data_IF_035247063051
#
_entry.id   IF_035247063051
#
_cell.length_a   1.000
_cell.length_b   1.000
_cell.length_c   1.000
_cell.angle_alpha   90.00
_cell.angle_beta   90.00
_cell.angle_gamma   90.00
#
_symmetry.space_group_name_H-M   'P 1'
#
loop_
_entity.id
_entity.type
_entity.pdbx_description
1 polymer ?
#
# COMPACT_ATOMS: atom_id res chain seq x y z
N UNK A 1 8.91 11.52 31.28
CA UNK A 1 7.61 11.51 31.82
C UNK A 1 6.79 11.52 30.23
N UNK A 2 6.62 9.97 29.54
CA UNK A 2 5.73 9.88 28.30
C UNK A 2 4.05 9.90 29.23
N UNK A 3 3.89 11.54 29.19
CA UNK A 3 2.20 11.21 29.68
C UNK A 3 1.66 11.09 28.34
N UNK A 4 0.28 10.26 28.22
CA UNK A 4 0.13 9.88 27.06
C UNK A 4 -0.42 7.90 27.66
N UNK A 5 -1.13 7.09 28.60
CA UNK A 5 -2.44 6.47 28.20
C UNK A 5 -3.22 6.58 26.89
N UNK A 6 -2.30 6.52 25.85
CA UNK A 6 -2.82 6.79 24.14
C UNK A 6 -3.85 5.24 23.99
N UNK A 7 -5.13 5.15 24.30
CA UNK A 7 -5.49 4.29 23.95
C UNK A 7 -5.79 3.36 22.90
N UNK A 8 -5.59 2.08 23.50
CA UNK A 8 -5.39 1.00 22.42
C UNK A 8 -6.41 0.82 21.40
N UNK A 9 -6.99 1.98 20.81
CA UNK A 9 -7.96 2.32 19.75
C UNK A 9 -7.90 2.83 18.50
N UNK A 10 -8.15 2.26 17.28
CA UNK A 10 -8.14 2.69 15.97
C UNK A 10 -8.24 4.17 16.26
N UNK A 11 -7.92 5.03 15.44
CA UNK A 11 -8.12 6.77 15.24
C UNK A 11 -8.63 6.50 13.61
N UNK A 12 -9.78 7.50 12.94
CA UNK A 12 -9.87 7.64 11.52
C UNK A 12 -9.87 8.76 11.83
N UNK A 13 -9.30 9.74 10.18
CA UNK A 13 -8.58 11.19 9.79
C UNK A 13 -9.60 10.98 9.08
N UNK A 14 -9.88 11.79 8.41
CA UNK A 14 -11.28 12.22 7.31
C UNK A 14 -10.74 13.48 6.61
N UNK A 15 -10.65 13.56 4.92
CA UNK A 15 -10.16 14.68 4.19
C UNK A 15 -11.04 15.77 5.44
N UNK A 16 -10.17 17.24 5.60
CA UNK A 16 -10.63 18.52 5.12
C UNK A 16 -11.29 18.70 4.64
N UNK A 17 -12.28 19.88 4.42
CA UNK A 17 -13.01 20.90 3.76
C UNK A 17 -12.33 22.64 3.69
N UNK A 18 -12.84 22.56 2.44
CA UNK A 18 -12.85 24.44 2.43
C UNK A 18 -11.22 24.84 2.53
N UNK A 19 -10.59 25.36 2.92
CA UNK A 19 -9.27 26.25 3.15
C UNK A 19 -8.18 25.45 3.18
N UNK A 20 -8.99 24.36 4.78
CA UNK A 20 -7.86 23.53 4.94
C UNK A 20 -7.12 22.08 4.02
N UNK A 21 -8.15 22.25 3.24
CA UNK A 21 -8.02 21.20 1.97
C UNK A 21 -6.84 21.48 0.97
N UNK A 22 -6.33 22.55 0.62
CA UNK A 22 -5.32 23.10 0.38
C UNK A 22 -4.52 22.84 0.92
N UNK A 23 -4.27 23.38 2.30
CA UNK A 23 -3.30 22.98 2.93
C UNK A 23 -2.30 21.67 2.83
N UNK A 24 -3.37 20.63 2.99
CA UNK A 24 -3.18 19.15 2.80
C UNK A 24 -2.69 18.89 1.21
N UNK A 25 -3.35 19.47 0.41
CA UNK A 25 -2.43 19.27 -0.86
C UNK A 25 -1.28 19.70 -1.05
N UNK A 26 -1.17 20.73 -0.72
CA UNK A 26 -0.18 21.46 -0.87
C UNK A 26 1.51 20.82 0.00
N UNK A 27 0.97 20.07 1.49
CA UNK A 27 1.92 19.47 2.17
C UNK A 27 2.01 18.00 1.52
N UNK A 28 1.20 17.35 0.70
CA UNK A 28 0.80 16.08 0.36
C UNK A 28 2.59 16.59 -0.97
N UNK A 29 2.29 17.24 -1.97
CA UNK A 29 2.80 17.28 -2.91
C UNK A 29 4.37 17.80 -2.17
N UNK A 30 4.63 18.28 -0.78
CA UNK A 30 6.21 18.92 -0.65
C UNK A 30 6.39 17.50 0.04
N UNK A 31 6.05 16.26 0.25
CA UNK A 31 6.20 15.35 0.40
C UNK A 31 6.87 14.26 -0.06
N UNK A 32 5.71 14.65 -1.56
CA UNK A 32 5.84 13.42 -2.26
C UNK A 32 7.23 13.82 -3.50
N UNK A 33 8.33 13.91 -2.67
CA UNK A 33 9.90 13.92 -3.59
C UNK A 33 9.77 12.60 -4.18
N UNK A 34 10.57 12.24 -5.20
CA UNK A 34 11.53 11.00 -5.46
C UNK A 34 12.46 10.47 -5.01
N UNK A 35 13.51 11.82 -3.94
CA UNK A 35 14.44 11.73 -3.47
C UNK A 35 14.35 10.20 -2.18
N UNK A 36 14.76 9.24 -2.38
CA UNK A 36 14.61 7.95 -0.96
C UNK A 36 15.34 8.80 0.10
N UNK A 37 16.43 9.60 0.10
CA UNK A 37 17.23 9.98 1.04
C UNK A 37 16.82 11.32 1.98
N UNK A 38 15.28 11.75 1.39
CA UNK A 38 14.51 13.22 1.67
C UNK A 38 14.39 12.85 3.37
N UNK A 39 14.30 12.20 4.20
CA UNK A 39 13.91 11.95 4.87
C UNK A 39 15.07 12.16 6.11
N UNK A 40 16.59 12.33 5.39
CA UNK A 40 17.97 12.20 6.23
C UNK A 40 17.85 13.87 6.92
N UNK A 41 17.21 14.93 6.08
CA UNK A 41 17.04 16.70 6.25
C UNK A 41 15.70 16.40 6.79
N UNK A 42 14.34 15.94 6.63
CA UNK A 42 13.18 15.95 7.17
C UNK A 42 13.44 16.89 8.97
N UNK A 43 12.76 17.51 9.26
CA UNK A 43 12.61 18.19 10.49
C UNK A 43 10.78 18.16 10.97
N UNK A 44 10.52 17.94 12.57
CA UNK A 44 9.09 18.27 12.41
C UNK A 44 9.94 19.34 14.00
N UNK A 45 9.17 20.69 13.82
CA UNK A 45 8.77 21.30 14.50
C UNK A 45 7.87 20.87 15.55
N UNK A 46 8.37 21.17 16.78
CA UNK A 46 6.94 21.29 17.32
C UNK A 46 6.10 22.10 17.97
N UNK A 47 5.45 22.30 19.02
CA UNK A 47 4.32 23.31 19.20
C UNK A 47 5.27 24.59 19.89
N UNK A 48 6.55 23.69 20.65
CA UNK A 48 7.10 24.70 21.64
C UNK A 48 8.59 25.47 21.14
N UNK A 49 8.41 25.16 19.70
CA UNK A 49 9.52 25.63 19.32
C UNK A 49 10.46 24.73 18.49
N UNK A 50 10.71 23.66 19.39
CA UNK A 50 11.34 22.46 19.49
C UNK A 50 11.27 21.95 18.22
N UNK A 51 13.31 21.15 17.16
CA UNK A 51 13.24 20.58 16.37
C UNK A 51 13.88 19.00 16.32
N UNK A 52 12.96 18.45 16.03
CA UNK A 52 13.31 16.46 16.01
C UNK A 52 13.46 16.18 14.76
N UNK A 53 14.42 15.39 14.41
CA UNK A 53 14.18 15.17 12.91
C UNK A 53 13.29 13.64 12.54
N UNK A 54 12.74 13.75 11.44
CA UNK A 54 12.01 12.59 11.79
C UNK A 54 12.59 10.79 10.79
N UNK A 55 12.15 10.48 11.69
CA UNK A 55 12.70 8.99 11.17
C UNK A 55 11.70 8.67 9.54
N UNK A 56 12.67 7.60 8.98
CA UNK A 56 12.21 7.16 7.77
C UNK A 56 10.86 6.37 7.35
N UNK A 57 10.61 5.61 8.57
CA UNK A 57 9.47 5.23 8.67
C UNK A 57 8.16 6.01 9.46
N UNK A 58 8.66 7.26 9.93
CA UNK A 58 7.67 7.63 10.16
C UNK A 58 7.31 9.05 9.23
N UNK A 59 8.22 9.36 8.55
CA UNK A 59 8.60 10.32 6.86
C UNK A 59 7.33 9.45 6.18
N UNK A 60 7.71 8.45 5.76
CA UNK A 60 7.13 7.05 4.76
C UNK A 60 5.60 7.08 5.25
N UNK A 61 5.42 6.86 6.44
CA UNK A 61 3.92 7.23 7.37
C UNK A 61 3.12 8.86 6.61
N UNK A 62 3.99 9.75 6.90
CA UNK A 62 3.66 10.85 6.49
C UNK A 62 3.13 11.00 5.73
N UNK A 63 4.15 10.47 4.42
CA UNK A 63 3.72 10.41 2.75
C UNK A 63 2.12 10.05 2.79
N UNK A 64 2.30 8.52 3.15
CA UNK A 64 0.93 7.75 2.47
C UNK A 64 -0.11 8.69 3.16
N UNK A 65 0.01 8.56 4.31
CA UNK A 65 -1.62 9.91 5.33
C UNK A 65 -1.70 10.85 4.27
N UNK A 66 -0.55 11.77 3.94
CA UNK A 66 -1.06 13.10 3.12
C UNK A 66 -1.47 12.67 1.57
N UNK A 67 -0.84 11.64 1.02
CA UNK A 67 -1.31 11.30 0.00
C UNK A 67 -2.83 11.25 -0.19
N UNK A 68 -3.23 10.55 0.76
CA UNK A 68 -4.91 9.93 1.08
C UNK A 68 -5.47 10.75 0.54
N UNK A 69 -5.26 11.33 2.37
CA UNK A 69 -6.24 12.94 2.33
C UNK A 69 -6.13 14.28 1.56
N UNK A 70 -4.92 14.03 0.96
CA UNK A 70 -4.94 14.60 -0.72
C UNK A 70 -5.81 14.26 -2.07
N UNK A 71 -5.93 12.77 -1.89
CA UNK A 71 -7.10 12.12 -2.74
C UNK A 71 -8.32 12.43 -1.84
N UNK A 72 -8.35 13.03 -1.62
CA UNK A 72 -9.85 12.62 -0.40
C UNK A 72 -9.87 11.34 -0.13
N UNK A 73 -9.41 10.61 0.59
CA UNK A 73 -9.85 9.39 1.20
C UNK A 73 -9.29 9.88 2.80
N UNK A 74 -10.15 9.09 3.54
CA UNK A 74 -10.29 8.91 5.08
C UNK A 74 -8.48 7.40 5.27
N UNK A 75 -8.04 7.90 6.37
CA UNK A 75 -6.76 6.99 6.28
C UNK A 75 -7.03 6.62 8.16
N UNK A 76 -7.07 5.35 8.19
CA UNK A 76 -6.89 4.88 9.46
C UNK A 76 -6.12 4.62 10.48
N UNK A 77 -5.64 4.63 11.59
CA UNK A 77 -4.77 3.88 12.08
C UNK A 77 -4.96 3.49 13.30
N UNK A 78 -4.43 2.23 12.95
CA UNK A 78 -4.76 0.79 14.03
C UNK A 78 -3.63 0.48 14.46
N UNK A 79 -3.67 -0.32 15.82
CA UNK A 79 -2.95 -0.93 15.96
C UNK A 79 -2.55 -2.81 15.77
N UNK A 80 -0.58 -2.66 15.43
CA UNK A 80 -0.47 -4.04 14.63
C UNK A 80 -1.38 -5.27 15.22
N UNK A 81 -1.60 -4.99 16.75
CA UNK A 81 -2.14 -6.25 17.43
C UNK A 81 -3.50 -6.16 17.29
N UNK A 82 -4.40 -5.16 16.26
CA UNK A 82 -5.54 -5.22 16.17
C UNK A 82 -6.57 -6.46 15.25
N UNK A 83 -7.51 -7.53 15.85
CA UNK A 83 -8.08 -8.43 15.21
C UNK A 83 -9.43 -7.91 14.28
N UNK A 84 -8.87 -7.87 13.27
CA UNK A 84 -9.71 -7.99 12.16
C UNK A 84 -10.73 -8.94 11.80
N UNK A 85 -12.39 -8.82 11.29
CA UNK A 85 -13.35 -10.00 11.14
C UNK A 85 -12.62 -10.12 9.30
N UNK A 86 -12.63 -11.62 9.28
CA UNK A 86 -12.86 -11.79 7.49
C UNK A 86 -12.89 -10.90 6.55
N UNK A 87 -14.14 -10.39 7.05
CA UNK A 87 -14.34 -8.99 5.75
C UNK A 87 -13.13 -7.89 5.94
N UNK A 88 -12.88 -7.03 6.85
CA UNK A 88 -12.40 -6.24 6.83
C UNK A 88 -10.69 -6.31 6.82
N UNK A 89 -10.35 -7.75 7.01
CA UNK A 89 -9.43 -8.26 6.09
C UNK A 89 -9.23 -8.79 4.89
N UNK A 90 -10.58 -8.82 4.39
CA UNK A 90 -10.66 -9.42 2.83
C UNK A 90 -10.11 -7.66 2.06
N UNK A 91 -11.16 -6.63 3.03
CA UNK A 91 -10.96 -5.47 2.10
C UNK A 91 -9.53 -4.58 2.03
N UNK A 92 -8.76 -5.12 3.74
CA UNK A 92 -7.72 -4.84 3.45
C UNK A 92 -6.81 -5.90 2.25
N UNK A 93 -6.25 -7.00 2.17
CA UNK A 93 -5.97 -7.39 1.15
C UNK A 93 -6.19 -7.19 -0.11
N UNK A 94 -7.62 -6.45 -0.78
CA UNK A 94 -8.30 -5.76 -1.57
C UNK A 94 -8.81 -7.33 -2.40
N UNK A 95 -9.47 -8.08 -2.28
CA UNK A 95 -9.65 -9.46 -2.19
C UNK A 95 -11.44 -9.76 -1.84
N UNK A 96 -12.34 -10.68 -2.54
CA UNK A 96 -13.47 -10.93 -2.29
C UNK A 96 -13.22 -11.64 -1.14
N UNK A 97 -14.05 -11.41 -0.06
CA UNK A 97 -14.32 -12.35 1.19
C UNK A 97 -14.10 -14.06 1.06
N UNK A 98 -14.98 -14.66 0.43
CA UNK A 98 -14.68 -15.82 -0.48
C UNK A 98 -13.47 -16.21 -0.63
N UNK A 99 -12.39 -15.36 -1.86
CA UNK A 99 -11.17 -15.25 -1.78
C UNK A 99 -10.38 -15.38 -0.28
N UNK A 100 -10.63 -14.36 0.38
CA UNK A 100 -9.95 -14.39 1.80
C UNK A 100 -9.98 -15.96 3.00
N UNK A 101 -11.58 -16.39 2.79
CA UNK A 101 -11.69 -17.63 3.47
C UNK A 101 -10.94 -18.42 3.05
N UNK A 102 -10.59 -18.67 1.70
CA UNK A 102 -10.29 -19.77 1.27
C UNK A 102 -8.58 -19.39 1.48
N UNK A 103 -7.74 -18.60 1.82
CA UNK A 103 -6.57 -18.02 2.13
C UNK A 103 -6.31 -18.91 3.60
N UNK A 104 -7.41 -18.82 4.74
CA UNK A 104 -7.50 -19.52 5.47
C UNK A 104 -7.58 -20.45 5.97
N UNK A 105 -8.50 -20.82 5.11
CA UNK A 105 -8.24 -22.29 4.83
C UNK A 105 -7.49 -23.33 4.26
N UNK A 106 -6.69 -22.50 3.35
CA UNK A 106 -5.50 -23.39 3.04
C UNK A 106 -4.15 -22.96 4.09
N UNK A 107 -4.30 -22.61 5.34
CA UNK A 107 -3.07 -21.76 5.75
C UNK A 107 -1.95 -21.08 5.42
N UNK A 108 -2.92 -20.17 4.70
CA UNK A 108 -1.72 -19.23 4.32
C UNK A 108 -1.89 -18.19 5.04
N UNK A 109 -2.74 -18.21 5.96
CA UNK A 109 -2.60 -16.94 7.01
C UNK A 109 -3.15 -17.81 8.32
N UNK A 110 -2.82 -17.38 9.40
CA UNK A 110 -2.82 -17.79 10.66
C UNK A 110 -4.75 -17.25 10.61
N UNK A 111 -5.07 -17.37 11.96
CA UNK A 111 -6.21 -16.87 12.76
C UNK A 111 -6.71 -17.44 13.53
N UNK A 112 -7.41 -16.62 14.31
CA UNK A 112 -7.91 -17.41 15.71
C UNK A 112 -9.29 -17.03 16.10
N UNK A 113 -10.27 -18.33 16.35
CA UNK A 113 -11.24 -18.12 16.73
C UNK A 113 -11.69 -17.47 18.17
N UNK A 114 -12.58 -16.43 17.93
CA UNK A 114 -13.37 -15.83 18.32
C UNK A 114 -14.85 -16.03 19.47
N UNK A 115 -15.05 -16.99 19.62
CA UNK A 115 -16.38 -17.46 19.84
C UNK A 115 -16.51 -18.38 18.56
N UNK A 116 -17.64 -17.84 17.39
CA UNK A 116 -17.78 -18.76 16.21
C UNK A 116 -17.16 -17.53 15.28
N UNK A 117 -16.55 -17.02 15.53
CA UNK A 117 -15.83 -15.73 14.46
C UNK A 117 -14.54 -16.25 14.01
N UNK A 118 -13.97 -16.03 13.12
CA UNK A 118 -12.75 -16.32 12.88
C UNK A 118 -12.19 -14.57 12.98
N UNK A 119 -11.37 -14.51 14.07
CA UNK A 119 -10.06 -13.00 13.68
C UNK A 119 -9.01 -13.36 13.30
N UNK A 120 -8.14 -12.07 12.59
CA UNK A 120 -6.67 -11.97 12.13
C UNK A 120 -6.34 -10.82 12.71
N UNK A 121 -5.16 -11.35 12.92
CA UNK A 121 -4.31 -9.70 13.38
C UNK A 121 -3.72 -9.00 12.45
N UNK A 122 -3.71 -8.03 12.52
CA UNK A 122 -3.51 -6.56 11.54
C UNK A 122 -1.87 -7.16 10.83
N UNK A 123 -0.85 -7.09 12.12
CA UNK A 123 0.34 -7.68 11.47
C UNK A 123 0.75 -8.88 10.85
N UNK A 124 0.04 -9.85 10.60
CA UNK A 124 -0.05 -11.40 9.56
C UNK A 124 -0.42 -10.66 8.66
N UNK A 125 -1.68 -10.11 8.30
CA UNK A 125 -2.28 -9.22 7.20
C UNK A 125 -0.60 -8.50 6.23
N UNK A 126 -0.41 -7.69 6.90
CA UNK A 126 0.51 -6.76 6.60
C UNK A 126 1.86 -7.93 6.28
N UNK A 127 2.06 -8.36 6.67
CA UNK A 127 3.20 -9.43 6.67
C UNK A 127 2.69 -10.90 5.35
N UNK A 128 1.42 -11.39 5.22
CA UNK A 128 1.31 -11.53 4.09
C UNK A 128 1.19 -10.84 3.24
N UNK A 129 1.28 -9.38 2.82
CA UNK A 129 0.80 -9.11 1.73
C UNK A 129 2.25 -8.47 1.27
N UNK A 130 3.09 -8.15 1.76
CA UNK A 130 4.74 -8.01 1.49
C UNK A 130 5.09 -9.27 0.98
N UNK A 131 5.08 -10.64 1.08
CA UNK A 131 4.90 -11.52 0.85
C UNK A 131 4.60 -11.74 -0.65
N UNK A 132 3.38 -12.04 -0.77
CA UNK A 132 2.53 -12.20 -2.16
C UNK A 132 3.60 -10.96 -3.19
N UNK A 133 3.44 -9.38 -2.47
CA UNK A 133 4.09 -8.83 -3.41
C UNK A 133 5.49 -9.18 -3.58
N UNK A 134 6.35 -9.54 -2.60
CA UNK A 134 7.61 -9.45 -3.28
C UNK A 134 7.63 -10.94 -4.34
N UNK A 135 6.90 -11.74 -3.92
CA UNK A 135 6.63 -12.88 -4.98
C UNK A 135 6.45 -12.45 -6.36
N UNK A 136 5.45 -11.68 -6.43
CA UNK A 136 4.85 -11.08 -7.58
C UNK A 136 6.01 -10.60 -8.41
N UNK A 137 6.60 -9.77 -7.88
CA UNK A 137 7.89 -8.54 -8.68
C UNK A 137 8.82 -9.73 -8.63
N UNK A 138 9.08 -11.21 -8.57
CA UNK A 138 10.31 -11.67 -8.60
C UNK A 138 9.39 -12.60 -9.60
N UNK A 139 8.68 -12.60 -9.99
CA UNK A 139 7.67 -13.42 -11.15
C UNK A 139 7.43 -13.13 -12.23
N UNK A 140 7.10 -11.47 -11.92
CA UNK A 140 7.32 -9.93 -13.52
C UNK A 140 9.37 -10.31 -13.60
N UNK A 141 10.35 -10.27 -12.79
CA UNK A 141 11.58 -10.16 -13.16
C UNK A 141 11.68 -11.52 -14.05
N UNK A 142 11.30 -12.69 -13.42
CA UNK A 142 11.53 -13.97 -14.45
C UNK A 142 10.98 -14.25 -15.49
N UNK A 143 9.96 -13.37 -16.01
CA UNK A 143 9.27 -13.84 -17.03
C UNK A 143 10.00 -12.72 -18.11
N UNK A 144 10.23 -11.32 -17.38
CA UNK A 144 10.97 -10.63 -18.11
C UNK A 144 12.17 -10.62 -18.44
N UNK A 145 13.46 -11.50 -18.22
CA UNK A 145 14.65 -12.10 -18.03
C UNK A 145 14.36 -13.08 -19.09
N UNK A 146 13.24 -14.41 -18.95
CA UNK A 146 13.11 -15.34 -20.29
C UNK A 146 12.65 -14.53 -21.73
N UNK A 147 11.75 -13.56 -21.58
CA UNK A 147 11.61 -12.87 -22.49
C UNK A 147 12.92 -11.82 -23.37
N UNK A 148 13.82 -11.81 -22.83
CA UNK A 148 15.06 -11.32 -23.41
C UNK A 148 15.97 -12.46 -23.76
N UNK A 149 15.91 -13.39 -23.16
CA UNK A 149 16.71 -14.39 -23.71
C UNK A 149 16.10 -15.25 -24.83
N UNK A 150 15.16 -15.57 -24.94
CA UNK A 150 14.22 -15.45 -26.42
C UNK A 150 14.32 -14.60 -27.66
N UNK A 151 14.80 -13.41 -27.49
CA UNK A 151 14.85 -12.52 -28.34
C UNK A 151 13.80 -12.39 -29.35
N UNK A 152 12.65 -12.45 -29.45
CA UNK A 152 11.53 -12.24 -30.18
C UNK A 152 11.25 -10.95 -30.97
N UNK A 153 12.14 -10.41 -30.87
CA UNK A 153 11.72 -9.13 -31.63
C UNK A 153 13.10 -8.32 -32.49
N UNK A 154 14.35 -9.12 -32.48
CA UNK A 154 15.05 -9.30 -33.55
C UNK A 154 14.65 -10.09 -34.64
N UNK A 155 13.92 -10.80 -34.96
CA UNK A 155 13.13 -11.30 -36.08
C UNK A 155 12.63 -10.09 -37.23
N UNK A 156 13.28 -9.54 -38.06
CA UNK A 156 12.35 -8.47 -39.17
C UNK A 156 10.96 -9.50 -39.55
N UNK A 157 10.06 -9.10 -39.23
CA UNK A 157 9.34 -9.85 -39.79
C UNK A 157 8.62 -9.56 -41.35
N UNK A 158 8.74 -10.20 -42.27
CA UNK A 158 8.58 -10.95 -43.19
C UNK A 158 7.42 -9.41 -43.76
N UNK A 159 7.84 -8.66 -44.92
CA UNK A 159 6.62 -7.78 -45.11
C UNK A 159 5.49 -8.04 -45.29
N UNK A 160 3.84 -6.81 -44.69
CA UNK A 160 2.79 -7.68 -45.22
C UNK A 160 2.55 -7.10 -46.48
N UNK A 161 2.66 -8.52 -47.12
CA UNK A 161 1.79 -8.41 -48.90
C UNK A 161 -0.03 -7.75 -48.46
N UNK A 162 -0.08 -6.73 -48.93
CA UNK A 162 -1.43 -7.09 -49.12
C UNK A 162 -2.09 -7.53 -50.73
N UNK A 163 -2.36 -8.16 -50.34
CA UNK A 163 -3.03 -8.98 -51.57
C UNK A 163 -4.46 -7.91 -51.74
N UNK A 164 -4.25 -7.13 -52.79
CA UNK A 164 -5.55 -6.23 -53.14
C UNK A 164 -6.89 -7.61 -53.42
N UNK A 165 -7.80 -7.70 -53.23
CA UNK A 165 -8.75 -8.16 -53.86
C UNK A 165 -8.92 -7.64 -55.36
N UNK A 166 -8.66 -8.27 -56.68
CA UNK A 166 -9.27 -8.23 -57.45
C UNK A 166 -10.59 -8.44 -57.86
N UNK A 167 -11.69 -7.34 -57.70
CA UNK A 167 -12.93 -7.68 -58.36
C UNK A 167 -13.04 -8.25 -59.48
N UNK A 168 -14.28 -9.25 -59.77
CA UNK A 168 -14.85 -9.61 -60.72
C UNK A 168 -16.33 -8.79 -61.32
#
# INVERSE_FOLDING_TARGET
MLASETRRSSRTFLPPHGTQRRDVVDFARRLSTTDPDAHETAVLVSPDGGSVRIPGEIFDALVAVATALAGGDGVTVMPSRARLTTQEAADFLGVSRPTFVKILESGGLEFELVGRHRRVMLSALVEYQERVQRERRRALADLTASSQEYDLYAADPPPFERTVPTGA
#
